data_IF_948286645591
#
_entry.id   IF_948286645591
#
_cell.length_a   1.000
_cell.length_b   1.000
_cell.length_c   1.000
_cell.angle_alpha   90.00
_cell.angle_beta   90.00
_cell.angle_gamma   90.00
#
_symmetry.space_group_name_H-M   'P 1'
#
loop_
_entity.id
_entity.type
_entity.pdbx_description
1 polymer ?
#
# COMPACT_ATOMS: atom_id res chain seq x y z
N UNK A 1 -13.06 11.13 -3.19
CA UNK A 1 -12.53 10.10 -2.09
C UNK A 1 -10.98 9.93 -2.70
N UNK A 2 -10.14 10.67 -1.75
CA UNK A 2 -8.73 11.02 -1.80
C UNK A 2 -8.37 9.43 -0.90
N UNK A 3 -7.02 8.65 -1.35
CA UNK A 3 -6.53 8.86 -2.86
C UNK A 3 -7.35 8.22 -3.87
N UNK A 4 -8.35 7.07 -3.93
CA UNK A 4 -8.48 6.19 -4.93
C UNK A 4 -9.18 7.01 -5.95
N UNK A 5 -9.70 8.01 -5.95
CA UNK A 5 -9.96 8.96 -7.22
C UNK A 5 -9.39 10.29 -8.03
N UNK A 6 -8.15 9.76 -7.37
CA UNK A 6 -7.41 10.90 -7.78
C UNK A 6 -6.29 10.49 -9.91
N UNK A 7 -6.53 9.34 -10.06
CA UNK A 7 -5.67 8.00 -10.55
C UNK A 7 -6.74 7.06 -11.15
N UNK A 8 -6.84 7.01 -12.73
CA UNK A 8 -7.94 6.41 -13.43
C UNK A 8 -7.10 4.68 -13.26
N UNK A 9 -8.05 3.42 -13.40
CA UNK A 9 -7.58 2.11 -13.67
C UNK A 9 -6.97 2.27 -15.41
N UNK A 10 -6.22 1.06 -15.28
CA UNK A 10 -6.00 0.30 -16.52
C UNK A 10 -4.91 -0.73 -16.23
N UNK A 11 -5.09 -1.05 -17.23
CA UNK A 11 -4.38 -2.94 -18.19
C UNK A 11 -3.16 -2.57 -17.15
N UNK A 12 -2.33 -3.69 -16.65
CA UNK A 12 -1.19 -4.21 -16.49
C UNK A 12 -0.86 -3.09 -15.31
N UNK A 13 -1.61 -2.30 -14.27
CA UNK A 13 -1.54 -1.41 -13.10
C UNK A 13 -1.30 -2.59 -12.05
N UNK A 14 -0.40 -2.34 -10.99
CA UNK A 14 -0.30 -2.57 -9.92
C UNK A 14 -1.77 -2.51 -8.88
N UNK A 15 -2.45 -3.57 -8.47
CA UNK A 15 -3.49 -3.54 -8.07
C UNK A 15 -3.85 -2.26 -7.20
N UNK A 16 -5.18 -1.79 -7.27
CA UNK A 16 -5.58 -0.75 -6.49
C UNK A 16 -6.30 -1.75 -5.17
N UNK A 17 -5.91 -1.24 -3.88
CA UNK A 17 -6.81 -1.97 -2.56
C UNK A 17 -7.56 -0.95 -2.11
N UNK A 18 -8.62 -1.02 -2.13
CA UNK A 18 -9.41 -0.54 -0.78
C UNK A 18 -9.75 -1.45 0.28
N UNK A 19 -9.52 -0.84 1.78
CA UNK A 19 -9.44 -1.63 2.50
C UNK A 19 -10.78 -1.08 3.24
N UNK A 20 -12.56 -1.81 3.54
CA UNK A 20 -13.55 -1.43 3.98
C UNK A 20 -13.48 -1.51 5.46
N UNK A 21 -14.21 -0.71 6.50
CA UNK A 21 -13.98 -1.15 7.67
C UNK A 21 -15.58 -2.10 7.72
N UNK A 22 -15.93 -3.10 8.14
CA UNK A 22 -17.60 -3.74 8.51
C UNK A 22 -17.83 -4.05 9.93
N UNK A 23 -18.70 -3.00 9.88
CA UNK A 23 -19.72 -2.91 11.60
C UNK A 23 -21.06 -3.63 11.21
N UNK A 24 -20.74 -4.90 12.50
CA UNK A 24 -21.94 -5.73 12.47
C UNK A 24 -22.52 -4.86 13.35
N UNK A 25 -23.83 -4.35 12.76
CA UNK A 25 -24.97 -4.29 13.68
C UNK A 25 -25.90 -5.46 14.17
N UNK A 26 -25.85 -6.49 14.03
CA UNK A 26 -26.66 -7.94 14.32
C UNK A 26 -26.65 -8.17 15.93
N UNK A 27 -25.21 -7.88 16.47
CA UNK A 27 -24.28 -8.79 17.25
C UNK A 27 -22.82 -8.53 17.94
N UNK A 28 -22.75 -8.93 19.30
CA UNK A 28 -21.24 -8.76 19.52
C UNK A 28 -20.55 -9.62 18.62
N UNK A 29 -20.92 -10.57 17.87
CA UNK A 29 -20.05 -11.64 17.10
C UNK A 29 -21.51 -12.40 16.07
N UNK A 30 -20.37 -12.05 14.25
CA UNK A 30 -21.05 -12.19 13.26
C UNK A 30 -20.06 -12.89 12.16
N UNK A 31 -20.50 -14.26 11.20
CA UNK A 31 -19.53 -14.52 10.48
C UNK A 31 -19.45 -14.17 8.92
N UNK A 32 -19.14 -13.47 7.88
CA UNK A 32 -19.23 -13.38 6.76
C UNK A 32 -19.44 -14.97 5.43
N UNK A 33 -20.64 -15.18 5.20
CA UNK A 33 -20.70 -15.77 4.44
C UNK A 33 -20.26 -16.10 2.82
N UNK A 34 -20.72 -14.99 2.78
CA UNK A 34 -20.05 -14.83 1.07
C UNK A 34 -19.84 -13.18 0.47
N UNK A 35 -19.04 -13.23 -0.10
CA UNK A 35 -18.57 -11.99 -0.61
C UNK A 35 -18.55 -12.47 -2.19
N UNK A 36 -19.68 -11.69 -2.81
CA UNK A 36 -19.57 -10.98 -4.71
C UNK A 36 -19.47 -10.41 -5.32
N UNK A 37 -18.38 -10.58 -6.32
CA UNK A 37 -18.66 -9.27 -7.07
C UNK A 37 -19.85 -9.55 -8.21
N UNK A 38 -20.68 -8.36 -8.53
CA UNK A 38 -21.75 -8.24 -9.67
C UNK A 38 -21.12 -7.14 -10.79
N UNK A 39 -20.62 -7.21 -11.58
CA UNK A 39 -20.62 -6.23 -12.14
C UNK A 39 -21.48 -5.85 -13.28
N UNK A 40 -21.97 -5.00 -13.49
CA UNK A 40 -23.04 -3.91 -14.48
C UNK A 40 -22.79 -4.23 -15.85
N UNK A 41 -23.50 -4.77 -17.18
CA UNK A 41 -23.21 -4.65 -18.11
C UNK A 41 -23.19 -3.23 -19.13
N UNK A 42 -23.17 -3.27 -19.75
CA UNK A 42 -21.76 -4.21 -20.92
C UNK A 42 -20.67 -4.43 -20.36
N UNK A 43 -20.39 -3.05 -19.71
CA UNK A 43 -18.14 -2.59 -19.54
C UNK A 43 -18.21 -3.53 -17.97
N UNK A 44 -18.62 -3.80 -17.30
CA UNK A 44 -18.33 -4.14 -15.30
C UNK A 44 -17.58 -5.55 -16.13
N UNK A 45 -17.85 -6.36 -16.70
CA UNK A 45 -16.93 -7.68 -17.24
C UNK A 45 -15.25 -7.48 -17.19
N UNK A 46 -15.41 -5.71 -17.68
CA UNK A 46 -13.62 -5.37 -17.82
C UNK A 46 -12.68 -5.49 -16.39
N UNK A 47 -13.56 -4.96 -15.42
CA UNK A 47 -12.88 -4.70 -14.10
C UNK A 47 -13.28 -6.10 -13.03
N UNK A 48 -11.66 -6.58 -13.02
CA UNK A 48 -12.08 -7.49 -12.28
C UNK A 48 -11.54 -7.14 -10.60
N UNK A 49 -12.60 -7.52 -9.78
CA UNK A 49 -12.53 -7.67 -8.24
C UNK A 49 -12.48 -9.00 -7.35
N UNK A 50 -11.08 -8.95 -6.90
CA UNK A 50 -11.29 -9.71 -5.80
C UNK A 50 -11.58 -9.05 -4.35
N UNK A 51 -11.48 -10.54 -3.50
CA UNK A 51 -11.57 -9.47 -2.17
C UNK A 51 -11.41 -10.77 -1.03
N UNK A 52 -10.39 -10.00 -0.17
CA UNK A 52 -10.12 -10.95 1.33
C UNK A 52 -11.02 -10.16 2.30
N UNK A 53 -11.71 -10.87 3.50
CA UNK A 53 -12.02 -10.21 4.36
C UNK A 53 -11.83 -11.54 5.57
N UNK A 54 -12.36 -10.67 6.53
CA UNK A 54 -12.11 -11.49 8.31
C UNK A 54 -13.59 -12.26 7.89
N UNK A 55 -13.51 -13.77 8.58
CA UNK A 55 -14.45 -14.41 8.24
C UNK A 55 -15.46 -14.21 9.91
N UNK A 56 -14.76 -13.97 10.77
CA UNK A 56 -15.42 -13.33 11.76
C UNK A 56 -15.44 -11.92 12.23
N UNK A 57 -16.49 -11.34 12.43
CA UNK A 57 -16.84 -10.07 13.06
C UNK A 57 -16.50 -9.80 14.48
N UNK A 58 -15.54 -9.41 15.18
CA UNK A 58 -15.71 -9.63 16.03
C UNK A 58 -14.13 -8.87 17.01
N UNK A 59 -14.56 -7.92 17.79
CA UNK A 59 -15.83 -7.68 18.57
C UNK A 59 -16.53 -6.28 17.41
N UNK A 60 -17.59 -6.69 17.05
CA UNK A 60 -18.69 -5.86 16.47
C UNK A 60 -18.25 -5.41 14.91
N UNK A 61 -16.97 -6.22 14.50
CA UNK A 61 -16.24 -5.37 13.82
C UNK A 61 -15.44 -6.47 12.99
N UNK A 62 -15.11 -6.10 11.62
CA UNK A 62 -13.93 -6.51 11.22
C UNK A 62 -13.60 -6.14 9.71
N UNK A 63 -13.04 -7.00 8.94
CA UNK A 63 -12.67 -5.67 7.70
C UNK A 63 -12.59 -7.08 6.01
N UNK A 64 -13.14 -5.86 5.16
CA UNK A 64 -12.66 -6.33 3.82
C UNK A 64 -11.98 -5.47 3.10
N UNK A 65 -11.28 -6.16 2.30
CA UNK A 65 -9.96 -5.33 1.26
C UNK A 65 -10.65 -5.98 0.00
N UNK A 66 -10.89 -5.12 -0.76
CA UNK A 66 -11.22 -5.12 -2.04
C UNK A 66 -9.92 -4.58 -3.12
N UNK A 67 -9.35 -5.35 -4.15
CA UNK A 67 -8.37 -5.39 -5.15
C UNK A 67 -9.05 -5.61 -6.10
N UNK A 68 -8.57 -4.16 -6.76
CA UNK A 68 -9.17 -3.72 -8.05
C UNK A 68 -8.13 -4.02 -9.12
N UNK A 69 -8.37 -4.67 -10.30
CA UNK A 69 -7.57 -5.15 -12.17
C UNK A 69 -8.35 -4.77 -12.86
N UNK A 70 -7.82 -4.10 -14.29
CA UNK A 70 -8.43 -4.07 -15.06
C UNK A 70 -8.24 -5.24 -16.24
N UNK A 71 -8.80 -6.20 -16.72
CA UNK A 71 -8.86 -7.40 -17.23
C UNK A 71 -7.87 -7.12 -19.05
N UNK A 72 -7.37 -7.37 -19.71
CA UNK A 72 -6.31 -7.59 -20.68
C UNK A 72 -7.60 -7.05 -22.08
N UNK A 73 -8.97 -7.40 -21.81
CA UNK A 73 -9.72 -7.55 -22.61
C UNK A 73 -10.12 -5.39 -22.34
N UNK A 74 -10.15 -5.18 -21.49
CA UNK A 74 -10.15 -3.38 -21.21
C UNK A 74 -9.17 -2.85 -21.18
N UNK A 75 -7.62 -3.43 -21.72
CA UNK A 75 -6.49 -2.26 -22.11
C UNK A 75 -6.70 -1.24 -22.87
N UNK A 76 -7.64 -1.38 -23.80
CA UNK A 76 -7.83 0.17 -24.79
C UNK A 76 -8.88 0.82 -24.64
N UNK A 77 -9.64 0.67 -23.37
CA UNK A 77 -10.91 0.89 -22.84
C UNK A 77 -10.87 2.09 -22.55
N UNK A 78 -11.42 3.48 -22.80
CA UNK A 78 -11.54 4.45 -22.42
C UNK A 78 -13.31 5.09 -21.74
N UNK A 79 -13.59 4.98 -20.69
CA UNK A 79 -14.73 4.53 -19.75
C UNK A 79 -14.98 4.88 -18.24
N UNK A 80 -16.34 4.94 -18.22
CA UNK A 80 -16.15 4.19 -16.68
C UNK A 80 -17.22 3.03 -16.71
N UNK A 81 -16.16 2.36 -15.52
CA UNK A 81 -16.80 1.07 -15.11
C UNK A 81 -17.58 1.07 -13.52
N UNK A 82 -18.92 0.07 -13.97
CA UNK A 82 -19.61 0.15 -12.63
C UNK A 82 -19.97 -0.98 -12.13
N UNK A 83 -20.17 -1.35 -10.65
CA UNK A 83 -21.12 -2.82 -10.62
C UNK A 83 -21.23 -2.43 -8.82
N UNK A 84 -21.56 -3.75 -8.08
CA UNK A 84 -21.46 -3.64 -6.68
C UNK A 84 -20.75 -4.71 -6.38
N UNK A 85 -20.27 -4.93 -4.93
CA UNK A 85 -20.17 -6.14 -4.46
C UNK A 85 -21.14 -6.17 -3.20
N UNK A 86 -21.40 -7.41 -3.48
CA UNK A 86 -22.13 -8.12 -1.85
C UNK A 86 -21.85 -8.93 -1.03
N UNK A 87 -22.03 -8.57 0.36
CA UNK A 87 -21.44 -8.57 1.52
C UNK A 87 -22.27 -9.25 2.29
N UNK A 88 -22.31 -11.15 2.75
CA UNK A 88 -23.50 -11.63 3.59
C UNK A 88 -23.30 -12.19 4.79
N UNK A 89 -23.64 -11.27 5.49
CA UNK A 89 -23.09 -12.00 7.45
C UNK A 89 -24.04 -12.22 8.39
N UNK A 90 -24.06 -13.05 8.62
CA UNK A 90 -24.49 -13.38 9.91
C UNK A 90 -24.62 -13.59 10.95
N UNK A 91 -25.07 -13.37 11.94
CA UNK A 91 -25.64 -13.06 13.46
C UNK A 91 -26.15 -13.52 14.04
N UNK A 92 -25.99 -13.74 15.06
CA UNK A 92 -27.34 -14.09 16.70
C UNK A 92 -27.60 -13.03 17.38
N UNK A 93 -28.71 -13.22 17.46
CA UNK A 93 -29.45 -11.61 18.16
C UNK A 93 -28.84 -11.37 19.43
N UNK A 94 -28.50 -10.56 19.95
CA UNK A 94 -28.26 -10.15 22.03
C UNK A 94 -29.68 -10.37 22.59
N UNK A 95 -30.73 -10.84 22.43
CA UNK A 95 -31.89 -10.66 23.23
C UNK A 95 -31.80 -12.53 23.52
N UNK A 96 -31.46 -13.26 23.82
CA UNK A 96 -31.27 -14.46 24.12
C UNK A 96 -31.95 -15.68 23.35
N UNK A 97 -32.79 -15.39 22.24
CA UNK A 97 -33.00 -15.58 21.55
C UNK A 97 -32.04 -16.21 20.18
N UNK A 98 -32.10 -17.33 20.26
CA UNK A 98 -30.82 -18.35 19.35
C UNK A 98 -31.42 -18.07 17.86
N UNK A 99 -32.10 -16.95 17.12
CA UNK A 99 -32.62 -16.54 15.86
C UNK A 99 -31.47 -16.00 14.91
N UNK A 100 -30.80 -16.66 14.44
CA UNK A 100 -29.75 -16.35 13.13
C UNK A 100 -30.40 -15.57 12.13
N UNK A 101 -29.76 -13.93 12.68
CA UNK A 101 -30.24 -12.87 11.32
C UNK A 101 -29.06 -12.83 10.36
N UNK A 102 -29.62 -12.78 9.37
CA UNK A 102 -28.84 -12.40 8.64
C UNK A 102 -29.01 -10.78 7.68
N UNK A 103 -27.49 -10.41 7.46
CA UNK A 103 -27.74 -8.85 6.46
C UNK A 103 -27.28 -8.87 5.26
N UNK A 104 -26.99 -8.49 4.10
CA UNK A 104 -26.26 -8.43 3.02
C UNK A 104 -26.57 -6.69 2.55
N UNK A 105 -25.16 -6.36 2.79
CA UNK A 105 -24.64 -5.32 2.56
C UNK A 105 -23.87 -5.24 1.63
N UNK A 106 -24.78 -4.11 0.14
CA UNK A 106 -24.19 -3.58 -1.17
C UNK A 106 -23.23 -2.45 -1.01
N UNK A 107 -22.05 -2.82 -1.78
CA UNK A 107 -21.30 -1.94 -2.03
C UNK A 107 -21.34 -1.25 -3.21
N UNK A 108 -22.03 -0.16 -3.65
CA UNK A 108 -21.59 -0.01 -5.34
C UNK A 108 -20.08 1.06 -5.57
N UNK A 109 -19.33 0.42 -6.70
CA UNK A 109 -18.15 0.57 -7.19
C UNK A 109 -18.21 1.14 -8.64
N UNK A 110 -17.54 2.41 -8.72
CA UNK A 110 -17.64 3.01 -9.61
C UNK A 110 -16.47 3.53 -9.94
N UNK A 111 -15.36 3.45 -10.94
CA UNK A 111 -14.31 3.23 -11.16
C UNK A 111 -14.01 3.84 -13.03
N UNK A 112 -13.37 4.80 -12.78
CA UNK A 112 -12.49 5.30 -14.30
C UNK A 112 -11.72 4.57 -14.82
N UNK A 113 -11.80 4.27 -15.95
CA UNK A 113 -10.30 3.35 -16.91
C UNK A 113 -10.02 4.31 -17.96
N UNK A 114 -8.99 4.15 -18.28
CA UNK A 114 -8.36 4.42 -19.10
C UNK A 114 -7.42 3.51 -20.27
N UNK A 115 -7.13 3.84 -21.07
CA UNK A 115 -5.91 3.04 -22.13
C UNK A 115 -4.86 3.16 -21.38
N UNK A 116 -3.74 1.93 -21.61
CA UNK A 116 -2.58 1.90 -20.82
C UNK A 116 -1.81 3.40 -21.12
N UNK A 117 -1.35 3.67 -20.09
CA UNK A 117 -0.24 5.25 -20.08
C UNK A 117 1.31 4.75 -20.69
N UNK A 118 1.64 5.98 -21.61
CA UNK A 118 3.06 5.56 -21.92
C UNK A 118 3.87 5.16 -21.11
N UNK A 119 5.33 3.90 -21.17
CA UNK A 119 5.70 3.53 -20.42
C UNK A 119 6.31 5.11 -19.58
N UNK A 120 6.50 6.12 -20.01
CA UNK A 120 7.44 7.11 -19.30
C UNK A 120 6.84 7.59 -18.79
N UNK A 121 5.47 7.43 -18.75
CA UNK A 121 4.28 8.49 -17.47
C UNK A 121 4.23 7.33 -15.99
N UNK A 122 4.78 6.24 -16.34
CA UNK A 122 4.21 5.06 -15.51
C UNK A 122 5.60 5.19 -14.70
N UNK A 123 5.42 5.29 -13.44
CA UNK A 123 6.31 5.96 -12.20
C UNK A 123 5.95 4.83 -11.17
N UNK A 124 6.94 4.01 -10.85
CA UNK A 124 6.99 2.61 -9.46
C UNK A 124 7.13 3.42 -8.29
N UNK A 125 6.35 2.99 -7.42
CA UNK A 125 6.64 3.72 -5.82
C UNK A 125 6.66 2.64 -5.14
N UNK A 126 8.26 2.68 -4.58
CA UNK A 126 8.67 1.55 -3.70
C UNK A 126 7.77 1.70 -2.21
N UNK A 127 7.00 0.59 -2.00
CA UNK A 127 6.36 0.96 -0.50
C UNK A 127 6.50 -0.34 0.17
N UNK A 128 7.21 -1.03 -0.68
CA UNK A 128 8.23 -2.53 -0.01
C UNK A 128 9.18 -2.41 1.08
N UNK A 129 10.08 -1.52 1.08
CA UNK A 129 11.20 -0.83 1.93
C UNK A 129 10.96 0.23 2.61
N UNK A 130 9.57 0.78 2.22
CA UNK A 130 9.53 1.76 3.38
C UNK A 130 8.31 0.97 4.48
N UNK A 131 8.65 2.16 5.90
CA UNK A 131 8.14 1.83 6.79
C UNK A 131 6.94 1.56 6.99
N UNK A 132 6.25 0.53 7.81
CA UNK A 132 5.05 -0.30 7.81
C UNK A 132 4.49 -0.15 9.24
N UNK A 133 2.98 0.25 9.18
CA UNK A 133 2.29 0.49 10.65
C UNK A 133 1.81 -1.08 10.70
N UNK A 134 1.44 -1.83 11.89
CA UNK A 134 2.50 -2.09 13.07
C UNK A 134 4.02 -1.94 13.41
N UNK A 135 4.78 -0.91 13.06
CA UNK A 135 6.20 -1.19 13.03
C UNK A 135 7.36 -1.03 14.21
N UNK A 136 8.58 -1.43 14.48
CA UNK A 136 9.01 -1.45 15.43
C UNK A 136 9.45 0.07 15.84
N UNK A 137 10.66 0.10 17.02
CA UNK A 137 10.51 2.13 17.27
C UNK A 137 11.32 2.70 16.39
N UNK A 138 10.63 3.85 15.36
CA UNK A 138 10.91 4.53 14.87
C UNK A 138 11.05 5.74 15.45
N UNK A 139 11.89 7.03 15.75
CA UNK A 139 12.43 7.99 15.93
C UNK A 139 11.52 8.98 15.14
N UNK A 140 10.61 10.10 14.90
CA UNK A 140 10.64 11.46 14.35
C UNK A 140 11.53 11.94 14.00
N UNK A 141 11.71 12.33 12.70
CA UNK A 141 12.56 13.03 11.77
C UNK A 141 12.64 14.15 12.64
N UNK A 142 11.84 14.79 13.10
CA UNK A 142 11.61 16.62 14.07
C UNK A 142 12.50 15.75 15.36
N UNK A 143 13.39 15.89 15.83
CA UNK A 143 14.31 15.44 16.88
C UNK A 143 14.02 16.58 18.14
N UNK A 144 13.33 17.54 17.44
CA UNK A 144 13.20 18.64 18.75
C UNK A 144 11.69 17.99 19.67
N UNK A 145 10.75 17.41 18.84
CA UNK A 145 10.09 16.80 19.36
C UNK A 145 9.88 15.62 20.23
N UNK A 146 9.73 16.01 21.91
CA UNK A 146 10.40 15.46 22.68
C UNK A 146 9.40 14.58 23.34
N UNK A 147 7.99 14.64 23.11
CA UNK A 147 6.76 14.39 23.91
C UNK A 147 6.18 13.11 23.27
N UNK A 148 6.57 12.86 22.10
CA UNK A 148 6.04 12.04 21.34
C UNK A 148 7.19 11.29 20.30
N UNK A 149 8.40 10.34 20.82
CA UNK A 149 9.68 10.03 20.03
C UNK A 149 9.42 9.41 18.71
N UNK A 150 7.70 8.42 18.73
CA UNK A 150 7.58 7.39 17.92
C UNK A 150 6.95 8.29 16.44
N UNK A 151 7.11 7.72 15.61
CA UNK A 151 7.02 8.02 13.83
C UNK A 151 5.87 7.19 13.73
N UNK A 152 4.71 7.45 13.95
CA UNK A 152 3.29 6.56 14.00
C UNK A 152 2.40 6.47 12.54
N UNK A 153 2.53 7.63 11.78
CA UNK A 153 2.08 7.91 10.39
C UNK A 153 2.78 6.44 9.53
N UNK A 154 3.80 5.81 9.75
CA UNK A 154 4.11 5.30 8.46
C UNK A 154 4.73 5.71 7.22
N UNK A 155 5.25 6.03 6.45
CA UNK A 155 5.43 6.13 5.22
C UNK A 155 5.02 5.52 4.02
N UNK A 156 3.66 6.28 3.47
CA UNK A 156 3.16 6.18 2.23
C UNK A 156 2.93 7.56 1.53
N UNK A 157 2.91 6.81 -0.16
CA UNK A 157 2.61 7.90 -0.88
C UNK A 157 0.97 8.37 -0.97
N UNK A 158 0.39 8.26 0.09
CA UNK A 158 -0.78 8.79 0.60
C UNK A 158 -1.42 9.85 1.91
N UNK A 159 -0.24 9.04 2.60
CA UNK A 159 -0.13 10.14 4.06
C UNK A 159 1.54 11.31 3.91
N UNK A 160 2.33 10.43 4.24
CA UNK A 160 3.34 11.58 4.87
C UNK A 160 3.76 11.75 2.97
N UNK A 161 4.00 11.29 2.05
CA UNK A 161 4.53 11.78 0.26
C UNK A 161 3.13 12.64 -0.65
N UNK A 162 2.11 12.86 0.48
CA UNK A 162 0.71 13.03 -0.75
C UNK A 162 1.21 13.99 -1.13
N UNK A 163 2.05 15.37 -1.15
CA UNK A 163 2.15 16.23 -2.07
C UNK A 163 3.30 16.28 -2.68
N UNK A 164 3.93 14.95 -2.11
CA UNK A 164 4.76 14.72 -3.80
C UNK A 164 3.75 13.86 -4.99
N UNK A 165 3.06 12.95 -4.38
CA UNK A 165 2.54 12.49 -5.53
C UNK A 165 1.37 13.84 -6.02
N UNK A 166 0.56 14.31 -5.29
CA UNK A 166 -0.03 15.59 -6.00
C UNK A 166 0.51 16.17 -6.94
N UNK A 167 1.59 16.40 -7.00
CA UNK A 167 2.75 17.22 -7.87
C UNK A 167 2.82 16.07 -9.19
N UNK A 168 3.48 15.01 -8.91
CA UNK A 168 3.41 14.00 -10.30
C UNK A 168 2.42 13.81 -10.64
N UNK A 169 1.17 13.71 -10.25
CA UNK A 169 -0.61 13.39 -10.76
C UNK A 169 -0.75 14.98 -11.78
N UNK A 170 -0.46 15.90 -10.93
CA UNK A 170 -0.39 16.60 -12.03
C UNK A 170 0.07 17.35 -13.72
N UNK A 171 1.99 16.78 -13.26
CA UNK A 171 2.59 16.94 -14.20
C UNK A 171 1.85 15.22 -14.90
N UNK A 172 0.70 14.64 -14.81
CA UNK A 172 0.68 13.58 -15.73
C UNK A 172 1.24 12.20 -15.35
N UNK A 173 1.88 12.05 -14.58
CA UNK A 173 2.24 10.62 -13.74
C UNK A 173 1.76 9.88 -13.46
N UNK A 174 1.76 8.67 -13.71
CA UNK A 174 1.08 7.49 -13.66
C UNK A 174 1.60 6.56 -11.66
N UNK A 175 1.38 6.81 -10.74
CA UNK A 175 2.25 6.37 -9.53
C UNK A 175 1.31 5.06 -9.42
N UNK A 176 2.37 4.15 -9.22
CA UNK A 176 1.70 2.58 -9.20
C UNK A 176 2.63 2.19 -7.91
N UNK A 177 1.90 1.49 -6.39
CA UNK A 177 2.56 1.41 -5.44
C UNK A 177 2.73 -0.13 -5.33
N UNK A 178 4.69 -0.36 -4.96
CA UNK A 178 4.74 -1.88 -5.16
C UNK A 178 4.78 -2.47 -3.45
N UNK A 179 3.72 -2.82 -2.96
CA UNK A 179 3.33 -3.55 -1.99
C UNK A 179 4.22 -4.91 -2.06
N UNK A 180 5.25 -5.86 -2.75
CA UNK A 180 6.20 -6.61 -3.20
C UNK A 180 7.40 -6.67 -3.45
N UNK A 181 8.47 -7.86 -3.46
CA UNK A 181 9.75 -7.41 -3.66
C UNK A 181 9.87 -7.12 -5.09
N UNK A 182 11.13 -6.22 -5.53
CA UNK A 182 11.09 -5.56 -7.06
C UNK A 182 10.92 -7.16 -8.13
N UNK A 183 11.34 -8.53 -7.76
CA UNK A 183 11.30 -9.58 -8.29
C UNK A 183 9.94 -10.19 -8.45
N UNK A 184 9.07 -9.83 -7.97
CA UNK A 184 7.55 -10.04 -8.14
C UNK A 184 7.40 -9.30 -9.43
N UNK A 185 7.59 -8.22 -10.03
CA UNK A 185 7.15 -7.09 -10.59
C UNK A 185 7.95 -7.23 -12.35
N UNK A 186 6.73 -6.88 -13.06
CA UNK A 186 7.69 -6.68 -14.67
C UNK A 186 7.83 -5.13 -14.26
N UNK A 187 9.16 -4.60 -14.22
CA UNK A 187 10.12 -3.60 -14.21
C UNK A 187 9.79 -3.01 -15.77
N UNK A 188 9.87 -3.37 -16.73
CA UNK A 188 9.68 -3.34 -18.28
C UNK A 188 8.55 -2.27 -18.63
N UNK A 189 7.52 -2.37 -17.58
CA UNK A 189 6.46 -1.76 -18.04
C UNK A 189 6.49 -0.28 -17.39
N UNK A 190 7.42 0.20 -16.61
CA UNK A 190 7.93 1.13 -16.08
C UNK A 190 8.64 2.33 -16.91
N UNK A 191 8.55 3.57 -16.29
CA UNK A 191 9.49 4.69 -16.89
C UNK A 191 11.29 4.71 -15.89
N UNK A 192 10.25 4.83 -14.63
CA UNK A 192 11.22 4.30 -13.66
C UNK A 192 10.65 4.13 -12.35
N UNK A 193 12.10 3.73 -11.30
CA UNK A 193 11.39 3.46 -9.94
C UNK A 193 11.98 4.37 -8.69
N UNK A 194 11.41 4.49 -7.91
CA UNK A 194 11.41 5.61 -7.15
C UNK A 194 11.46 4.93 -5.44
N UNK A 195 12.83 5.24 -5.09
CA UNK A 195 12.88 4.61 -3.95
C UNK A 195 12.96 5.87 -2.79
N UNK A 196 11.94 6.08 -2.06
CA UNK A 196 11.62 7.31 -0.74
C UNK A 196 11.43 6.82 0.29
N UNK A 197 12.92 7.19 1.15
CA UNK A 197 12.78 7.16 2.59
C UNK A 197 12.52 5.31 2.43
N UNK A 198 14.01 4.74 2.33
CA UNK A 198 13.90 3.14 2.64
C UNK A 198 14.30 3.04 3.52
N UNK A 199 13.68 2.04 4.55
CA UNK A 199 14.11 1.73 6.05
C UNK A 199 14.47 0.36 5.88
N UNK A 200 14.42 -0.56 5.09
CA UNK A 200 14.28 -2.11 5.05
C UNK A 200 15.93 -2.38 4.45
N UNK A 201 16.47 -3.50 4.35
CA UNK A 201 17.44 -4.00 3.45
C UNK A 201 16.61 -4.82 2.17
N UNK A 202 18.01 -4.98 0.98
CA UNK A 202 17.76 -4.97 -0.25
C UNK A 202 18.45 -6.64 0.11
N UNK A 203 17.65 -7.85 -0.92
CA UNK A 203 18.43 -9.27 -1.17
C UNK A 203 18.59 -9.35 -2.29
N UNK A 204 20.04 -10.20 -2.03
CA UNK A 204 20.73 -10.35 -3.23
C UNK A 204 20.02 -10.25 -4.41
N UNK A 205 19.13 -10.95 -4.68
CA UNK A 205 17.86 -11.20 -5.60
C UNK A 205 17.39 -10.32 -6.05
N UNK A 206 17.35 -9.55 -5.40
CA UNK A 206 16.17 -7.98 -5.58
C UNK A 206 17.39 -7.57 -5.88
N UNK A 207 18.59 -6.75 -6.09
CA UNK A 207 19.37 -6.47 -6.16
C UNK A 207 20.28 -6.70 -7.67
N UNK A 208 20.56 -7.76 -7.96
CA UNK A 208 20.31 -8.40 -9.02
C UNK A 208 19.30 -8.16 -10.09
N UNK A 209 18.08 -8.33 -9.65
CA UNK A 209 16.54 -7.77 -10.49
C UNK A 209 16.85 -6.55 -10.82
N UNK A 210 17.47 -5.62 -10.02
CA UNK A 210 17.11 -3.95 -9.96
C UNK A 210 18.62 -3.71 -11.08
N UNK A 211 19.45 -4.08 -10.84
CA UNK A 211 20.69 -4.09 -12.29
C UNK A 211 20.45 -4.36 -13.06
N UNK A 212 20.06 -5.58 -12.91
CA UNK A 212 19.00 -5.95 -14.45
C UNK A 212 17.85 -5.06 -15.37
N UNK A 213 17.27 -4.44 -14.24
CA UNK A 213 15.99 -3.62 -14.73
C UNK A 213 16.46 -2.03 -15.38
N UNK A 214 17.72 -1.89 -14.49
CA UNK A 214 18.22 -0.25 -14.89
C UNK A 214 19.35 -0.99 -16.26
N UNK A 215 19.98 -1.62 -16.27
CA UNK A 215 20.54 -1.79 -17.50
C UNK A 215 19.53 -2.20 -19.22
N UNK A 216 18.47 -2.79 -18.75
CA UNK A 216 17.06 -2.68 -19.85
C UNK A 216 16.41 -1.26 -19.72
N UNK A 217 17.12 -0.31 -19.22
CA UNK A 217 16.78 1.21 -19.49
C UNK A 217 15.38 1.95 -18.60
N UNK A 218 15.15 0.98 -17.26
CA UNK A 218 14.71 1.49 -16.58
C UNK A 218 15.79 2.64 -15.66
N UNK A 219 14.72 3.73 -15.27
CA UNK A 219 15.28 5.06 -14.19
C UNK A 219 15.12 4.24 -12.96
N UNK A 220 16.32 5.28 -12.02
CA UNK A 220 16.26 4.87 -10.59
C UNK A 220 16.45 6.38 -10.48
N UNK A 221 15.51 6.74 -9.33
CA UNK A 221 15.49 7.71 -8.58
C UNK A 221 15.49 7.34 -6.94
N UNK A 222 16.46 8.16 -5.84
CA UNK A 222 16.72 8.11 -4.99
C UNK A 222 16.58 8.92 -3.74
N UNK A 223 15.64 8.95 -3.02
CA UNK A 223 15.30 10.04 -2.04
C UNK A 223 15.44 9.94 -0.42
N UNK A 224 16.63 10.00 -0.01
CA UNK A 224 17.20 9.44 1.56
C UNK A 224 17.00 10.16 2.15
N UNK A 225 16.73 10.15 3.47
CA UNK A 225 16.63 11.27 4.51
C UNK A 225 18.18 11.35 5.55
N UNK A 226 18.25 11.65 6.76
CA UNK A 226 19.27 11.69 7.33
C UNK A 226 20.07 10.09 7.54
N UNK A 227 20.85 9.61 8.21
CA UNK A 227 21.32 8.63 9.11
C UNK A 227 22.30 9.07 10.41
N UNK A 228 22.17 8.96 11.56
CA UNK A 228 23.29 8.73 12.49
C UNK A 228 23.21 7.73 13.00
N UNK A 229 24.10 6.80 13.47
CA UNK A 229 24.32 5.59 14.14
C UNK A 229 25.08 6.35 15.59
N UNK A 230 25.31 7.36 16.02
CA UNK A 230 25.83 7.94 17.49
C UNK A 230 24.14 8.27 17.76
N UNK A 231 23.79 9.06 17.29
CA UNK A 231 22.62 9.30 17.48
C UNK A 231 21.59 8.80 17.79
N UNK A 232 21.36 7.26 17.16
CA UNK A 232 20.19 6.44 17.46
C UNK A 232 20.63 5.80 18.88
N UNK A 233 22.23 5.76 19.26
CA UNK A 233 22.00 4.85 20.56
C UNK A 233 21.86 5.86 21.60
N UNK A 234 21.74 7.45 21.34
CA UNK A 234 20.94 8.45 22.33
C UNK A 234 19.58 8.24 22.40
N UNK A 235 18.85 8.54 21.50
CA UNK A 235 17.89 8.06 21.14
C UNK A 235 16.69 7.24 21.94
N UNK A 236 17.74 6.05 22.80
CA UNK A 236 16.79 4.70 23.02
C UNK A 236 16.13 5.04 24.51
N UNK A 237 14.77 4.70 24.71
CA UNK A 237 14.46 5.23 25.73
C UNK A 237 13.67 3.57 26.13
N UNK A 238 13.35 3.85 27.97
CA UNK A 238 12.38 2.69 28.10
C UNK A 238 11.42 2.59 28.83
N UNK A 239 10.57 1.73 28.24
CA UNK A 239 9.13 1.67 28.31
C UNK A 239 8.95 0.72 28.74
N UNK A 240 8.29 1.83 30.19
CA UNK A 240 7.84 0.92 31.51
C UNK A 240 6.46 0.08 31.91
N UNK A 241 5.62 0.05 30.31
CA UNK A 241 4.53 -0.78 30.18
C UNK A 241 5.43 -1.98 29.59
N UNK A 242 5.84 -2.37 28.62
CA UNK A 242 6.82 -3.35 28.53
C UNK A 242 7.81 -4.00 29.06
N UNK A 243 8.70 -3.06 30.25
CA UNK A 243 9.58 -2.96 31.12
C UNK A 243 10.82 -3.64 29.49
N UNK A 244 11.00 -2.45 28.50
CA UNK A 244 11.81 -2.81 27.43
C UNK A 244 12.85 -1.48 27.49
N UNK A 245 13.92 -2.06 26.99
CA UNK A 245 14.66 -0.49 25.90
C UNK A 245 14.08 -0.89 24.83
N UNK A 246 13.28 0.53 24.37
CA UNK A 246 13.18 0.37 22.85
C UNK A 246 14.35 1.32 22.00
N UNK A 247 14.94 0.64 20.99
CA UNK A 247 16.53 0.64 20.57
C UNK A 247 15.98 1.06 19.00
N UNK A 248 16.03 2.61 18.38
CA UNK A 248 15.52 2.82 17.16
C UNK A 248 16.06 1.76 16.27
N UNK A 249 15.32 1.17 15.89
CA UNK A 249 15.39 -0.11 13.99
C UNK A 249 16.88 0.75 13.08
N UNK A 250 16.06 2.21 12.69
CA UNK A 250 16.81 2.73 11.99
C UNK A 250 16.56 4.74 12.79
N UNK A 251 16.98 5.69 11.87
CA UNK A 251 16.66 7.08 11.97
C UNK A 251 16.83 7.60 10.35
N UNK A 252 15.71 7.83 10.22
CA UNK A 252 15.07 8.07 8.77
C UNK A 252 15.50 6.84 7.64
N UNK A 253 15.86 6.94 6.86
CA UNK A 253 16.56 6.07 5.65
C UNK A 253 17.54 5.43 6.07
N UNK A 254 17.65 3.97 5.79
CA UNK A 254 18.77 2.74 6.36
C UNK A 254 19.93 3.35 4.65
N UNK A 255 20.86 4.14 5.52
CA UNK A 255 21.73 4.89 4.28
C UNK A 255 22.55 3.58 4.39
N UNK A 256 22.86 2.42 5.33
CA UNK A 256 24.56 1.51 4.97
C UNK A 256 23.22 0.38 3.90
N UNK A 257 22.13 -0.05 3.91
CA UNK A 257 21.35 -0.62 3.41
C UNK A 257 21.23 -0.21 1.98
N UNK A 258 21.42 1.00 1.40
CA UNK A 258 21.27 1.91 0.35
C UNK A 258 22.27 2.23 -0.46
N UNK A 259 24.08 2.06 0.63
CA UNK A 259 24.47 2.52 0.19
C UNK A 259 25.67 1.22 -0.72
N UNK A 260 24.68 -0.55 0.19
CA UNK A 260 24.96 -1.49 -0.25
C UNK A 260 24.27 -1.89 -1.61
N UNK A 261 23.28 -0.74 -1.70
CA UNK A 261 22.25 -1.21 -2.94
C UNK A 261 23.11 -0.35 -4.21
N UNK A 262 23.56 0.99 -3.95
CA UNK A 262 23.93 2.02 -4.81
C UNK A 262 25.47 1.32 -5.33
N UNK A 263 26.21 0.87 -4.35
CA UNK A 263 27.60 0.34 -4.30
C UNK A 263 27.37 -0.04 -6.25
N UNK A 264 26.83 -0.73 -6.58
CA UNK A 264 26.76 -1.68 -7.93
C UNK A 264 26.69 -0.62 -9.12
N UNK A 265 26.47 0.59 -8.57
CA UNK A 265 26.58 2.07 -9.86
C UNK A 265 27.84 2.66 -9.78
N UNK A 266 28.73 2.72 -8.97
CA UNK A 266 29.72 3.57 -7.83
C UNK A 266 29.09 4.27 -7.24
N UNK A 267 27.84 4.64 -6.54
CA UNK A 267 27.40 5.56 -5.94
C UNK A 267 27.87 5.26 -4.45
N UNK A 268 28.05 6.11 -3.80
CA UNK A 268 28.74 5.70 -2.20
C UNK A 268 28.34 6.99 -1.59
N UNK A 269 27.14 6.96 -0.64
CA UNK A 269 26.87 8.40 0.20
C UNK A 269 28.01 8.21 1.66
N UNK A 270 28.30 9.36 1.55
CA UNK A 270 29.35 9.65 2.73
C UNK A 270 28.64 9.92 4.18
#
# INVERSE_FOLDING_TARGET
MWPYCTQPLYHSAQPTIANVTVINGLGVSGRVREVTWHPHLPHGVLLSVSAEYSEVLWPWSGWLALSFTVKEEGADFDGVIEGHVNMTVESYGDNGDRILKNATLTLPIRARVIPVPVRSRRLLWDQFHSLRYPGGYFPRDDLRAKHDPLDWHADHVHTNFRDMYRRLREHGFYLEVMGSPLTCINTSLYGALLLVDPEDEYFPEEMATLKKSVDAGLSLIVFADWYNASLLRYVKFYDENTRQWWIPETGGANVPALNDLLSMYQVINM
#
